data_IF_787197344761
#
_entry.id   IF_787197344761
#
_cell.length_a   1.000
_cell.length_b   1.000
_cell.length_c   1.000
_cell.angle_alpha   90.00
_cell.angle_beta   90.00
_cell.angle_gamma   90.00
#
_symmetry.space_group_name_H-M   'P 1'
#
loop_
_entity.id
_entity.type
_entity.pdbx_description
1 polymer ?
#
# COMPACT_ATOMS: atom_id res chain seq x y z
N UNK A 1 -16.56 -21.47 -6.80
CA UNK A 1 -16.28 -21.18 -5.65
C UNK A 1 -15.16 -20.11 -6.13
N UNK A 2 -15.74 -18.39 -6.17
CA UNK A 2 -14.43 -18.03 -6.86
C UNK A 2 -13.44 -17.55 -5.48
N UNK A 3 -12.36 -17.64 -6.00
CA UNK A 3 -11.05 -17.62 -5.35
C UNK A 3 -10.74 -16.00 -4.57
N UNK A 4 -10.86 -16.71 -3.46
CA UNK A 4 -10.60 -15.06 -2.41
C UNK A 4 -9.26 -14.39 -2.81
N UNK A 5 -9.80 -13.33 -3.33
CA UNK A 5 -9.05 -12.36 -3.99
C UNK A 5 -7.73 -11.92 -2.42
N UNK A 6 -6.64 -11.50 -3.39
CA UNK A 6 -5.35 -11.44 -2.58
C UNK A 6 -4.92 -10.06 -2.16
N UNK A 7 -5.03 -9.89 -1.22
CA UNK A 7 -4.81 -8.08 -0.96
C UNK A 7 -3.26 -8.38 0.06
N UNK A 8 -2.26 -7.08 -0.17
CA UNK A 8 -0.68 -7.54 0.00
C UNK A 8 -0.72 -6.01 1.01
N UNK A 9 -0.54 -6.04 1.71
CA UNK A 9 -0.50 -4.40 2.79
C UNK A 9 1.52 -4.39 3.23
N UNK A 10 1.25 -2.97 2.88
CA UNK A 10 2.88 -3.08 2.52
C UNK A 10 2.83 -1.56 3.88
N UNK A 11 3.13 -1.86 4.71
CA UNK A 11 3.16 -1.39 5.73
C UNK A 11 4.10 -1.59 7.08
N UNK A 12 5.02 -0.93 7.69
CA UNK A 12 5.81 -0.94 9.07
C UNK A 12 5.08 -1.04 10.81
N UNK A 13 4.01 -0.52 10.46
CA UNK A 13 3.14 -0.40 11.86
C UNK A 13 2.22 -1.99 12.00
N UNK A 14 3.14 -2.22 12.90
CA UNK A 14 2.40 -4.06 13.19
C UNK A 14 1.00 -4.09 13.90
N UNK A 15 0.81 -2.90 14.76
CA UNK A 15 -0.59 -2.79 15.21
C UNK A 15 -2.04 -2.54 14.01
N UNK A 16 -1.14 -1.83 13.26
CA UNK A 16 -2.29 -1.14 12.40
C UNK A 16 -2.54 -2.53 11.51
N UNK A 17 -1.45 -2.88 10.80
CA UNK A 17 -1.24 -3.95 9.70
C UNK A 17 -2.30 -5.49 10.31
N UNK A 18 -1.75 -5.87 11.29
CA UNK A 18 -2.30 -6.81 12.13
C UNK A 18 -4.08 -6.07 12.48
N UNK A 19 -4.40 -5.25 12.83
CA UNK A 19 -5.85 -4.97 13.15
C UNK A 19 -6.72 -4.87 11.61
N UNK A 20 -5.92 -4.12 10.43
CA UNK A 20 -6.69 -4.34 9.29
C UNK A 20 -6.56 -5.85 8.32
N UNK A 21 -5.57 -6.49 8.73
CA UNK A 21 -6.27 -8.14 8.46
C UNK A 21 -7.22 -8.71 8.98
N UNK A 22 -7.00 -8.94 10.08
CA UNK A 22 -7.94 -9.28 11.01
C UNK A 22 -9.62 -9.13 10.18
N UNK A 23 -9.68 -7.29 10.08
CA UNK A 23 -10.87 -6.98 8.94
C UNK A 23 -11.00 -7.37 7.98
N UNK A 24 -10.36 -7.65 7.11
CA UNK A 24 -10.02 -8.42 5.56
C UNK A 24 -10.52 -9.66 5.38
N UNK A 25 -9.63 -10.34 6.66
CA UNK A 25 -9.49 -11.43 6.55
C UNK A 25 -11.01 -11.66 6.43
N UNK A 26 -12.19 -11.04 7.77
CA UNK A 26 -13.38 -11.76 8.28
C UNK A 26 -14.34 -11.14 7.02
N UNK A 27 -13.85 -10.60 5.97
CA UNK A 27 -14.42 -10.41 5.28
C UNK A 27 -13.98 -11.30 3.69
N UNK A 28 -13.55 -12.44 3.75
CA UNK A 28 -13.18 -13.62 3.35
C UNK A 28 -11.94 -13.13 1.84
N UNK A 29 -11.08 -12.18 2.48
CA UNK A 29 -9.86 -11.79 1.76
C UNK A 29 -8.79 -12.98 2.00
N UNK A 30 -7.91 -13.03 1.23
CA UNK A 30 -6.63 -13.61 1.45
C UNK A 30 -5.77 -12.30 1.79
N UNK A 31 -4.88 -12.29 3.24
CA UNK A 31 -4.22 -11.07 3.53
C UNK A 31 -2.45 -11.56 3.56
N UNK A 32 -1.50 -10.82 2.81
CA UNK A 32 -0.30 -10.98 2.87
C UNK A 32 0.55 -10.10 3.85
N UNK A 33 0.92 -9.67 4.66
CA UNK A 33 1.87 -8.57 5.23
C UNK A 33 3.10 -8.26 5.01
N UNK A 34 3.72 -7.08 4.69
CA UNK A 34 4.91 -6.86 4.63
C UNK A 34 5.16 -6.09 5.42
N UNK A 35 6.64 -5.22 6.06
CA UNK A 35 6.33 -4.50 6.95
C UNK A 35 7.66 -3.67 6.32
N UNK A 36 8.27 -4.03 5.17
CA UNK A 36 9.38 -3.13 4.63
C UNK A 36 8.85 -2.93 3.12
N UNK A 37 9.45 -1.99 2.40
CA UNK A 37 9.46 -2.11 0.76
C UNK A 37 9.81 -3.43 0.01
N UNK A 38 10.74 -3.64 0.56
CA UNK A 38 11.57 -4.69 -0.27
C UNK A 38 10.91 -6.17 0.33
N UNK A 39 10.10 -6.03 1.38
CA UNK A 39 9.66 -7.37 1.63
C UNK A 39 8.01 -7.30 0.71
N UNK A 40 7.61 -6.10 0.79
CA UNK A 40 6.26 -5.96 -0.19
C UNK A 40 6.56 -6.42 -1.97
N UNK A 41 7.63 -5.69 -2.27
CA UNK A 41 8.33 -6.08 -3.96
C UNK A 41 8.78 -7.54 -4.11
N UNK A 42 9.17 -7.60 -3.14
CA UNK A 42 10.05 -9.82 -3.16
C UNK A 42 8.04 -10.62 -3.01
N UNK A 43 7.34 -10.31 -2.39
CA UNK A 43 5.91 -10.47 -2.18
C UNK A 43 4.88 -10.55 -3.50
N UNK A 44 5.32 -9.56 -3.87
CA UNK A 44 4.61 -8.61 -5.61
C UNK A 44 5.25 -9.99 -6.56
N UNK A 45 6.81 -10.38 -6.61
CA UNK A 45 7.40 -11.43 -7.61
C UNK A 45 7.06 -12.50 -7.55
N UNK A 46 6.48 -13.02 -5.90
CA UNK A 46 6.51 -14.36 -5.53
C UNK A 46 4.67 -14.69 -6.08
N UNK A 47 4.01 -13.74 -5.85
CA UNK A 47 2.59 -13.68 -5.99
C UNK A 47 1.88 -12.63 -6.17
N UNK A 48 1.04 -12.39 -7.33
CA UNK A 48 0.39 -11.46 -7.60
C UNK A 48 -0.79 -10.89 -7.02
N UNK A 49 -0.87 -9.61 -6.15
CA UNK A 49 -1.77 -9.63 -5.41
C UNK A 49 -2.92 -8.96 -6.32
N UNK A 50 -4.29 -9.32 -5.98
CA UNK A 50 -5.13 -8.23 -6.13
C UNK A 50 -5.32 -6.77 -6.30
N UNK A 51 -4.81 -6.50 -4.78
CA UNK A 51 -4.90 -5.69 -4.57
C UNK A 51 -3.51 -5.49 -3.87
N UNK A 52 -3.24 -3.79 -3.66
CA UNK A 52 -2.22 -3.21 -2.49
C UNK A 52 -2.25 -2.19 -1.63
N UNK A 53 -2.17 -2.40 -0.65
CA UNK A 53 -2.39 -1.61 0.36
C UNK A 53 -1.28 -1.09 0.48
N UNK A 54 -0.59 0.60 0.54
CA UNK A 54 0.67 0.82 0.70
C UNK A 54 0.68 2.53 1.75
N UNK A 55 1.47 2.17 2.60
CA UNK A 55 2.04 3.30 3.40
C UNK A 55 3.40 3.68 2.90
N UNK A 56 3.23 5.10 2.55
CA UNK A 56 4.21 6.12 2.23
C UNK A 56 5.14 6.25 3.31
N UNK A 57 4.94 6.06 4.48
CA UNK A 57 6.05 6.20 5.60
C UNK A 57 7.15 5.01 5.76
N UNK A 58 7.73 4.12 4.96
CA UNK A 58 8.21 3.21 5.64
C UNK A 58 10.14 3.81 6.01
N UNK A 59 10.27 2.78 6.60
CA UNK A 59 11.58 3.12 6.90
C UNK A 59 12.81 2.76 6.48
N UNK A 60 13.35 3.43 5.51
CA UNK A 60 14.39 3.31 5.03
C UNK A 60 14.57 3.26 3.46
N UNK A 61 12.88 3.19 3.07
CA UNK A 61 12.71 3.18 2.41
C UNK A 61 11.64 4.28 1.11
N UNK A 62 11.41 4.50 0.08
CA UNK A 62 10.64 5.47 -0.46
C UNK A 62 9.44 5.06 -0.82
N UNK A 63 8.39 4.97 -0.32
CA UNK A 63 6.99 4.73 -0.48
C UNK A 63 6.49 5.54 -1.78
N UNK A 64 6.82 6.60 -1.95
CA UNK A 64 6.70 7.28 -3.00
C UNK A 64 6.57 6.57 -4.14
N UNK A 65 8.54 6.66 -4.18
CA UNK A 65 8.94 5.28 -5.88
C UNK A 65 8.54 4.03 -5.66
N UNK A 66 7.82 3.40 -4.60
CA UNK A 66 7.62 2.01 -4.34
C UNK A 66 6.20 2.16 -5.64
N UNK A 67 5.47 2.93 -4.76
CA UNK A 67 4.21 3.16 -5.84
C UNK A 67 4.62 3.33 -7.44
N UNK A 68 5.27 4.75 -7.72
CA UNK A 68 5.24 4.57 -9.32
C UNK A 68 5.97 3.54 -9.64
N UNK A 69 7.27 3.10 -9.01
CA UNK A 69 7.71 2.07 -10.06
C UNK A 69 6.45 0.52 -10.32
N UNK A 70 5.75 0.81 -9.29
CA UNK A 70 4.67 -0.22 -9.73
C UNK A 70 3.90 -0.08 -11.39
N UNK A 71 3.57 1.91 -10.87
CA UNK A 71 2.59 1.97 -11.84
C UNK A 71 3.35 1.79 -12.83
N UNK A 72 4.47 2.56 -13.59
CA UNK A 72 5.55 2.38 -14.54
C UNK A 72 5.45 0.94 -15.23
N UNK A 73 5.69 -0.03 -14.10
CA UNK A 73 6.06 -1.44 -14.34
C UNK A 73 4.98 -2.10 -15.40
N UNK A 74 5.29 -2.62 -16.76
CA UNK A 74 3.78 -2.91 -17.65
C UNK A 74 3.13 -4.19 -16.70
N UNK A 75 4.09 -5.15 -16.18
CA UNK A 75 3.66 -6.21 -15.10
C UNK A 75 3.06 -5.89 -14.27
N UNK A 76 2.91 -5.08 -13.61
CA UNK A 76 2.15 -4.67 -11.93
C UNK A 76 1.50 -3.28 -12.11
N UNK A 77 1.29 -2.32 -13.34
CA UNK A 77 0.23 -1.32 -13.04
C UNK A 77 -0.92 -1.76 -13.89
N UNK A 78 -1.57 -2.42 -13.87
CA UNK A 78 -2.92 -2.65 -13.50
C UNK A 78 -2.95 -3.33 -12.45
N UNK A 79 -1.96 -3.50 -11.70
CA UNK A 79 -2.77 -3.99 -9.63
C UNK A 79 -3.48 -2.87 -9.06
N UNK A 80 -4.78 -2.80 -8.60
CA UNK A 80 -5.13 -1.85 -8.05
C UNK A 80 -3.67 -1.55 -6.72
N UNK A 81 -3.67 0.07 -6.42
CA UNK A 81 -2.80 0.66 -5.32
C UNK A 81 -3.68 1.80 -4.41
N UNK A 82 -4.18 1.11 -3.20
CA UNK A 82 -4.62 2.25 -2.63
C UNK A 82 -3.54 3.01 -1.45
N UNK A 83 -2.88 3.71 -1.25
CA UNK A 83 -2.43 4.89 -0.52
C UNK A 83 -3.20 4.68 1.25
N UNK A 84 -2.66 4.38 1.98
CA UNK A 84 -3.09 4.41 3.42
C UNK A 84 -1.94 5.00 4.13
N UNK A 85 -1.86 6.08 4.28
CA UNK A 85 -0.63 6.97 4.89
C UNK A 85 -1.26 8.01 5.84
N UNK A 86 -0.33 8.25 6.94
CA UNK A 86 -0.38 9.29 7.75
C UNK A 86 0.70 10.54 7.82
N UNK A 87 1.18 10.30 6.17
CA UNK A 87 1.98 11.30 5.88
C UNK A 87 1.45 13.12 5.51
N UNK A 88 -0.07 12.64 5.39
CA UNK A 88 -0.69 14.44 5.12
C UNK A 88 -0.87 14.74 6.69
N UNK A 89 -0.83 13.66 7.17
CA UNK A 89 -0.99 14.44 8.98
C UNK A 89 0.20 15.00 9.98
N UNK A 90 1.45 14.18 9.60
CA UNK A 90 2.75 14.26 9.94
C UNK A 90 3.80 15.43 9.56
N UNK A 91 3.68 15.69 8.09
CA UNK A 91 4.14 16.76 7.20
C UNK A 91 3.25 17.79 7.42
N UNK A 92 3.59 19.01 6.90
CA UNK A 92 2.92 19.78 7.01
C UNK A 92 1.94 19.66 5.25
N UNK A 93 0.87 20.22 5.02
CA UNK A 93 0.44 20.11 3.58
C UNK A 93 0.98 20.49 2.39
N UNK A 94 1.72 21.29 2.65
CA UNK A 94 2.79 21.65 1.40
C UNK A 94 3.35 20.63 1.00
N UNK A 95 4.14 19.34 1.41
CA UNK A 95 5.15 18.44 1.36
C UNK A 95 3.94 17.34 0.50
N UNK A 96 2.63 17.04 0.99
CA UNK A 96 2.31 16.04 -0.11
C UNK A 96 0.61 16.78 -0.62
N UNK A 97 1.04 17.80 -1.29
CA UNK A 97 0.46 18.35 -1.99
C UNK A 97 -0.61 17.72 -3.11
N UNK A 98 -1.87 18.40 -3.93
CA UNK A 98 -2.44 17.55 -5.09
C UNK A 98 -1.63 17.04 -5.91
N UNK A 99 0.16 18.15 -6.55
CA UNK A 99 0.55 17.45 -7.19
C UNK A 99 1.54 16.11 -6.97
N UNK A 100 1.86 15.88 -5.77
CA UNK A 100 2.11 14.66 -4.98
C UNK A 100 1.01 13.61 -5.36
N UNK A 101 -0.12 13.68 -5.49
CA UNK A 101 -1.22 12.53 -5.35
C UNK A 101 -1.22 12.18 -6.92
N UNK A 102 -1.19 13.23 -7.62
CA UNK A 102 -1.73 13.26 -9.19
C UNK A 102 -0.32 12.26 -9.82
N UNK A 103 0.75 12.46 -9.07
CA UNK A 103 2.13 11.59 -9.84
C UNK A 103 2.25 10.75 -9.32
N UNK A 104 1.66 10.31 -8.17
CA UNK A 104 2.23 9.15 -7.13
C UNK A 104 0.99 7.96 -8.55
N UNK A 105 -0.03 7.91 -8.99
CA UNK A 105 -0.41 7.29 -9.49
C UNK A 105 -1.42 5.72 -9.00
N UNK A 106 -1.36 5.98 -7.91
CA UNK A 106 -2.52 5.52 -7.11
C UNK A 106 -3.62 5.58 -7.61
N UNK A 107 -4.58 4.35 -7.35
CA UNK A 107 -5.77 4.47 -7.74
C UNK A 107 -6.92 5.00 -6.72
N UNK A 108 -6.76 5.18 -5.46
CA UNK A 108 -7.04 5.57 -4.11
C UNK A 108 -6.20 6.16 -3.27
N UNK A 109 -6.71 7.06 -2.30
CA UNK A 109 -5.67 7.93 -1.32
C UNK A 109 -6.63 7.94 0.06
N UNK A 110 -6.10 7.19 0.91
CA UNK A 110 -6.58 7.30 1.96
C UNK A 110 -5.42 8.15 3.47
N UNK A 111 -5.62 9.28 3.67
CA UNK A 111 -4.76 9.94 4.70
C UNK A 111 -5.14 10.11 6.01
N UNK A 112 -6.56 9.60 6.29
CA UNK A 112 -7.00 9.71 7.84
C UNK A 112 -6.43 8.40 8.47
N UNK A 113 -5.17 7.82 8.14
CA UNK A 113 -4.70 7.03 8.99
C UNK A 113 -4.71 7.29 10.41
N UNK A 114 -5.22 6.23 11.24
CA UNK A 114 -4.98 6.45 12.80
C UNK A 114 -3.83 6.36 13.21
N UNK A 115 -3.41 7.39 14.30
CA UNK A 115 -2.21 7.33 14.87
C UNK A 115 -2.37 7.10 16.66
#
# INVERSE_FOLDING_TARGET
MSTPQKILIIDDDKDMTEALKIILEDESYKVKVAFTGKQGLDAIREEKPDLIILDLLLPGEDGVSICRNLKNTPEYKDIPVLVLTALARKMEKKIFSPAVRENLGADEYLDNKPI
#
